data_IF_383920487556
#
_entry.id   IF_383920487556
#
_cell.length_a   1.000
_cell.length_b   1.000
_cell.length_c   1.000
_cell.angle_alpha   90.00
_cell.angle_beta   90.00
_cell.angle_gamma   90.00
#
_symmetry.space_group_name_H-M   'P 1'
#
loop_
_entity.id
_entity.type
_entity.pdbx_description
1 polymer ?
#
# COMPACT_ATOMS: atom_id res chain seq x y z
N UNK A 1 -1.50 -4.10 -37.98
CA UNK A 1 -2.62 -4.32 -36.86
C UNK A 1 -1.58 -4.09 -35.21
N UNK A 2 -2.49 -3.21 -34.51
CA UNK A 2 -1.94 -2.22 -33.22
C UNK A 2 -2.49 -3.52 -32.61
N UNK A 3 -1.99 -4.11 -31.81
CA UNK A 3 -1.81 -5.07 -30.56
C UNK A 3 -2.79 -4.31 -29.86
N UNK A 4 -4.18 -4.77 -29.49
CA UNK A 4 -4.49 -4.54 -28.24
C UNK A 4 -4.10 -5.06 -27.12
N UNK A 5 -3.40 -4.13 -26.25
CA UNK A 5 -3.26 -4.62 -24.73
C UNK A 5 -4.38 -4.89 -24.32
N UNK A 6 -4.31 -6.10 -23.45
CA UNK A 6 -5.79 -6.77 -22.40
C UNK A 6 -4.78 -5.76 -21.54
N UNK A 7 -5.88 -5.13 -20.96
CA UNK A 7 -5.77 -3.79 -20.30
C UNK A 7 -6.19 -5.19 -18.72
N UNK A 8 -4.88 -5.64 -18.03
CA UNK A 8 -5.05 -6.62 -16.61
C UNK A 8 -6.24 -5.78 -15.53
N UNK A 9 -5.91 -6.46 -14.60
CA UNK A 9 -6.72 -6.11 -13.36
C UNK A 9 -6.09 -4.74 -13.07
N UNK A 10 -6.80 -3.52 -12.80
CA UNK A 10 -6.25 -2.15 -12.63
C UNK A 10 -5.31 -2.60 -11.21
N UNK A 11 -3.99 -1.91 -11.02
CA UNK A 11 -2.88 -1.92 -10.37
C UNK A 11 -3.33 -1.75 -9.00
N UNK A 12 -3.09 -1.37 -7.74
CA UNK A 12 -3.16 -1.32 -6.59
C UNK A 12 -2.66 0.53 -6.56
N UNK A 13 -1.85 0.85 -7.62
CA UNK A 13 -1.37 2.17 -7.88
C UNK A 13 -2.71 3.00 -8.44
N UNK A 14 -2.93 2.37 -9.22
CA UNK A 14 -3.99 2.58 -10.55
C UNK A 14 -5.55 3.17 -9.77
N UNK A 15 -5.98 1.89 -8.39
CA UNK A 15 -7.34 2.20 -7.78
C UNK A 15 -6.75 2.78 -6.53
N UNK A 16 -5.64 3.08 -6.14
CA UNK A 16 -5.60 4.43 -4.74
C UNK A 16 -5.74 5.58 -5.37
N UNK A 17 -4.96 5.72 -6.67
CA UNK A 17 -4.92 7.01 -7.44
C UNK A 17 -6.19 7.84 -7.69
N UNK A 18 -7.02 6.67 -8.42
CA UNK A 18 -8.68 6.75 -8.62
C UNK A 18 -9.57 7.55 -7.34
N UNK A 19 -9.32 6.54 -6.40
CA UNK A 19 -10.10 7.16 -5.34
C UNK A 19 -9.38 8.31 -4.81
N UNK A 20 -7.90 8.81 -4.68
CA UNK A 20 -7.22 9.69 -4.37
C UNK A 20 -7.53 10.82 -5.01
N UNK A 21 -7.90 11.02 -6.73
CA UNK A 21 -8.59 11.76 -7.00
C UNK A 21 -9.89 12.39 -7.24
N UNK A 22 -10.94 10.96 -6.60
CA UNK A 22 -12.47 11.11 -6.15
C UNK A 22 -12.83 11.68 -5.21
N UNK A 23 -11.67 11.36 -3.83
CA UNK A 23 -12.04 11.46 -2.58
C UNK A 23 -10.59 12.36 -2.05
N UNK A 24 -10.23 13.66 -2.65
CA UNK A 24 -8.56 13.96 -2.24
C UNK A 24 -8.86 14.90 -0.92
N UNK A 25 -9.57 15.42 -0.35
CA UNK A 25 -9.65 16.46 0.75
C UNK A 25 -9.56 14.94 2.11
N UNK A 26 -10.74 14.34 1.66
CA UNK A 26 -10.77 13.04 2.45
C UNK A 26 -9.68 12.54 2.76
N UNK A 27 -8.54 11.64 2.31
CA UNK A 27 -7.89 11.07 1.68
C UNK A 27 -6.56 11.89 2.52
N UNK A 28 -6.42 13.30 2.53
CA UNK A 28 -5.23 13.86 2.64
C UNK A 28 -5.70 13.80 4.38
N UNK A 29 -6.91 14.20 4.52
CA UNK A 29 -7.04 14.53 6.16
C UNK A 29 -6.44 13.08 6.67
N UNK A 30 -6.76 11.70 6.50
CA UNK A 30 -6.66 10.86 6.68
C UNK A 30 -5.11 10.22 7.00
N UNK A 31 -4.73 10.62 5.51
CA UNK A 31 -3.01 10.40 5.66
C UNK A 31 -2.52 11.31 6.43
N UNK A 32 -2.84 12.76 6.63
CA UNK A 32 -2.31 13.31 7.16
C UNK A 32 -2.39 13.39 8.59
N UNK A 33 -3.35 12.12 9.51
CA UNK A 33 -3.38 11.85 10.60
C UNK A 33 -2.54 10.44 10.72
N UNK A 34 -2.33 9.58 9.87
CA UNK A 34 -1.40 9.09 10.20
C UNK A 34 0.31 9.63 10.14
N UNK A 35 0.37 10.00 9.47
CA UNK A 35 1.97 11.16 9.54
C UNK A 35 1.97 11.92 10.52
N UNK A 36 0.91 12.68 11.60
CA UNK A 36 0.50 13.24 12.53
C UNK A 36 1.08 12.18 13.57
N UNK A 37 0.91 11.05 13.99
CA UNK A 37 1.37 9.67 14.69
C UNK A 37 2.59 9.41 14.99
N UNK A 38 3.81 10.32 13.84
CA UNK A 38 5.08 10.19 13.95
C UNK A 38 5.61 9.46 13.04
N UNK A 39 7.06 9.10 12.85
CA UNK A 39 7.55 8.10 12.35
C UNK A 39 7.66 6.81 12.96
N UNK A 40 6.88 5.46 12.48
CA UNK A 40 6.32 4.27 12.90
C UNK A 40 5.71 3.28 12.06
N UNK A 41 5.26 2.11 12.66
CA UNK A 41 4.64 1.03 12.09
C UNK A 41 2.83 1.29 12.44
N UNK A 42 2.09 1.22 11.88
CA UNK A 42 0.74 1.12 11.87
C UNK A 42 0.37 -0.25 11.37
N UNK A 43 -0.64 -0.91 12.78
CA UNK A 43 -1.07 -1.78 12.44
C UNK A 43 -2.10 -1.56 11.80
N UNK A 44 -2.60 -2.86 11.38
CA UNK A 44 -4.26 -3.04 10.40
C UNK A 44 -5.46 -2.53 11.16
N UNK A 45 -5.65 -2.28 12.74
CA UNK A 45 -6.45 -1.79 13.51
C UNK A 45 -6.29 -0.19 13.32
N UNK A 46 -5.04 0.25 13.62
CA UNK A 46 -4.68 1.87 13.39
C UNK A 46 -5.33 2.10 12.23
N UNK A 47 -5.04 1.52 10.97
CA UNK A 47 -5.55 1.82 9.65
C UNK A 47 -7.14 2.42 9.76
N UNK A 48 -7.33 0.95 10.03
CA UNK A 48 -9.15 1.21 10.22
C UNK A 48 -9.47 2.22 11.67
N UNK A 49 -9.44 2.47 12.49
CA UNK A 49 -9.50 3.19 13.41
C UNK A 49 -9.66 4.62 13.16
N UNK A 50 -8.22 4.86 12.74
CA UNK A 50 -8.61 6.12 11.68
C UNK A 50 -9.43 6.67 10.82
N UNK A 51 -9.48 5.53 9.79
CA UNK A 51 -10.45 5.65 9.14
C UNK A 51 -11.78 6.02 9.52
N UNK A 52 -12.25 5.08 10.73
CA UNK A 52 -13.72 5.32 11.19
C UNK A 52 -13.62 7.08 11.67
N UNK A 53 -12.65 7.24 12.12
CA UNK A 53 -12.39 8.69 13.42
C UNK A 53 -12.69 9.90 12.04
N UNK A 54 -12.28 9.53 10.96
CA UNK A 54 -12.16 10.25 10.31
C UNK A 54 -13.87 10.92 9.96
N UNK A 55 -14.57 10.12 9.95
CA UNK A 55 -16.38 9.98 9.15
C UNK A 55 -17.42 10.31 10.07
N UNK A 56 -16.82 10.96 11.29
CA UNK A 56 -17.47 11.22 12.18
C UNK A 56 -18.46 12.20 11.84
N UNK A 57 -18.14 13.54 10.44
CA UNK A 57 -18.46 14.58 10.60
C UNK A 57 -18.71 15.38 8.88
N UNK A 58 -18.70 14.21 7.77
CA UNK A 58 -18.86 14.62 6.86
C UNK A 58 -19.36 13.40 5.32
N UNK A 59 -20.39 13.51 4.66
CA UNK A 59 -21.06 12.85 3.92
C UNK A 59 -20.44 12.26 2.87
N UNK A 60 -18.90 12.98 2.46
CA UNK A 60 -18.09 12.76 1.47
C UNK A 60 -16.98 11.81 2.18
N UNK A 61 -17.02 11.59 3.27
CA UNK A 61 -16.32 10.52 4.10
C UNK A 61 -17.09 9.27 4.56
N UNK A 62 -18.28 9.29 4.65
CA UNK A 62 -19.22 7.95 4.32
C UNK A 62 -19.54 7.11 3.13
N UNK A 63 -18.92 7.90 2.19
CA UNK A 63 -18.98 7.21 0.73
C UNK A 63 -17.47 6.47 0.63
N UNK A 64 -16.31 7.07 1.32
CA UNK A 64 -15.16 6.82 1.28
C UNK A 64 -15.02 5.23 1.94
N UNK A 65 -15.68 5.56 3.06
CA UNK A 65 -15.70 4.21 3.93
C UNK A 65 -16.42 3.19 3.54
N UNK A 66 -17.84 3.28 2.75
CA UNK A 66 -18.43 2.37 2.12
C UNK A 66 -17.76 1.93 0.67
N UNK A 67 -16.93 2.63 0.16
CA UNK A 67 -15.87 2.76 -0.94
C UNK A 67 -15.29 1.59 -1.17
N UNK A 68 -14.63 1.87 -2.84
CA UNK A 68 -13.36 0.63 -2.50
C UNK A 68 -11.97 0.69 -1.97
N UNK A 69 -11.80 2.00 -1.61
CA UNK A 69 -10.44 2.36 -0.78
C UNK A 69 -10.25 1.54 0.63
N UNK A 70 -11.93 1.65 1.50
CA UNK A 70 -12.17 0.84 2.62
C UNK A 70 -11.68 -0.60 2.46
N UNK A 71 -12.21 -1.12 1.64
CA UNK A 71 -11.38 -2.41 1.02
C UNK A 71 -10.40 -2.72 0.75
N UNK A 72 -9.32 -1.53 0.55
CA UNK A 72 -7.91 -1.38 0.46
C UNK A 72 -7.35 -1.66 1.31
N UNK A 73 -8.11 -0.43 2.44
CA UNK A 73 -7.36 -0.63 4.26
C UNK A 73 -7.57 -1.62 4.48
N UNK A 74 -8.79 -2.32 4.51
CA UNK A 74 -8.96 -3.77 4.95
C UNK A 74 -8.19 -4.92 4.62
N UNK A 75 -7.46 -4.90 3.64
CA UNK A 75 -6.67 -6.00 3.33
C UNK A 75 -5.51 -5.36 3.25
N UNK A 76 -4.75 -4.22 3.52
CA UNK A 76 -3.53 -3.71 4.32
C UNK A 76 -2.88 -4.20 5.40
N UNK A 77 -2.15 -4.78 5.67
CA UNK A 77 -1.22 -5.46 7.10
C UNK A 77 -0.21 -5.10 7.51
N UNK A 78 0.17 -3.67 7.22
CA UNK A 78 0.82 -3.03 7.61
C UNK A 78 1.01 -1.87 7.04
N UNK A 79 1.42 -0.88 7.98
CA UNK A 79 1.90 0.61 7.09
C UNK A 79 2.90 1.44 7.72
N UNK A 80 4.04 1.82 7.00
CA UNK A 80 5.24 2.03 7.51
C UNK A 80 4.68 3.57 7.03
N UNK A 81 4.82 4.52 8.60
CA UNK A 81 4.97 5.74 8.52
C UNK A 81 6.45 6.55 7.74
N UNK A 82 7.02 7.44 7.56
CA UNK A 82 8.16 8.29 7.40
C UNK A 82 7.79 9.43 6.58
N UNK A 83 7.45 10.60 7.82
CA UNK A 83 7.06 11.74 6.99
C UNK A 83 8.07 12.36 5.97
N UNK A 84 7.50 12.91 4.62
CA UNK A 84 5.94 12.49 4.37
C UNK A 84 5.20 11.29 3.55
N UNK A 85 5.82 10.18 3.53
CA UNK A 85 5.73 9.05 3.14
C UNK A 85 4.74 8.45 3.88
N UNK A 86 3.79 7.61 3.48
CA UNK A 86 2.92 6.58 4.48
C UNK A 86 3.02 4.97 2.68
N UNK A 87 3.96 4.36 3.17
CA UNK A 87 4.20 2.73 2.18
C UNK A 87 3.58 1.87 3.24
N UNK A 88 2.22 1.29 2.46
CA UNK A 88 1.18 0.69 2.75
C UNK A 88 1.28 -1.08 2.02
N UNK A 89 1.76 -1.89 2.54
CA UNK A 89 1.63 -3.47 2.51
C UNK A 89 -0.11 -3.93 2.51
N UNK A 90 0.10 -4.55 1.09
CA UNK A 90 -1.69 -4.68 0.93
C UNK A 90 -1.74 -6.05 0.60
N UNK A 91 -2.61 -7.10 0.92
CA UNK A 91 -2.81 -8.49 0.90
C UNK A 91 -3.68 -8.57 0.78
N UNK A 92 -4.26 -8.57 -1.12
CA UNK A 92 -6.02 -8.91 -1.56
C UNK A 92 -6.18 -10.28 -1.35
N UNK A 93 -5.53 -11.24 -1.16
CA UNK A 93 -5.14 -12.35 -0.79
C UNK A 93 -4.06 -13.35 -0.90
N UNK A 94 -4.44 -14.46 -0.23
CA UNK A 94 -3.46 -15.71 0.14
C UNK A 94 -2.54 -15.53 -1.00
N UNK A 95 -1.07 -15.26 -0.87
CA UNK A 95 0.11 -15.18 -1.62
C UNK A 95 0.00 -14.14 -2.22
N UNK A 96 -0.72 -12.95 -2.24
CA UNK A 96 -0.70 -12.07 -3.08
C UNK A 96 -0.11 -11.27 -2.52
N UNK A 97 0.70 -10.02 -2.79
CA UNK A 97 1.40 -8.66 -2.07
C UNK A 97 1.48 -7.52 -3.30
N UNK A 98 0.76 -6.35 -2.80
CA UNK A 98 0.82 -5.48 -3.50
C UNK A 98 1.26 -4.34 -2.18
N UNK A 99 2.64 -3.57 -2.73
CA UNK A 99 3.05 -2.21 -2.09
C UNK A 99 2.35 -0.59 -2.71
N UNK A 100 2.10 0.01 -1.94
CA UNK A 100 1.92 1.65 -2.29
C UNK A 100 2.52 2.25 -1.58
N UNK A 101 3.43 3.37 -1.61
CA UNK A 101 3.91 4.85 -1.24
C UNK A 101 2.80 5.91 -1.59
N UNK A 102 2.24 6.45 -0.60
CA UNK A 102 1.50 8.06 -0.87
C UNK A 102 2.79 8.60 -0.56
N UNK A 103 3.00 9.62 -1.21
CA UNK A 103 3.19 11.27 -0.95
C UNK A 103 2.28 12.05 -0.38
N UNK A 104 2.18 12.76 1.03
CA UNK A 104 0.49 13.11 1.42
C UNK A 104 1.06 14.46 1.12
N UNK A 105 2.08 14.92 1.05
CA UNK A 105 2.27 16.39 0.59
C UNK A 105 2.08 17.28 -1.07
N UNK A 106 2.66 15.65 -1.85
CA UNK A 106 2.08 16.15 -3.42
C UNK A 106 1.06 14.93 -3.82
N UNK A 107 0.12 14.49 -2.91
CA UNK A 107 -0.47 13.35 -3.70
C UNK A 107 -0.67 12.88 -4.71
N UNK A 108 0.63 11.95 -4.70
CA UNK A 108 0.87 11.37 -5.68
C UNK A 108 1.09 9.62 -4.60
N UNK A 109 0.32 8.55 -6.17
CA UNK A 109 0.88 7.45 -5.44
C UNK A 109 1.85 6.56 -6.33
N UNK A 110 2.61 5.66 -5.57
CA UNK A 110 3.55 5.03 -6.39
C UNK A 110 3.66 3.29 -6.23
N UNK A 111 3.49 3.02 -6.96
CA UNK A 111 4.03 1.16 -6.80
C UNK A 111 5.18 0.81 -6.36
N UNK A 112 5.19 0.23 -5.12
CA UNK A 112 6.47 -0.23 -4.68
C UNK A 112 6.57 -1.43 -5.49
N UNK A 113 7.79 -2.06 -5.57
CA UNK A 113 8.46 -3.48 -5.39
C UNK A 113 8.76 -3.84 -3.71
N UNK A 114 9.07 -4.72 -3.59
CA UNK A 114 9.46 -5.85 -2.12
C UNK A 114 10.64 -5.06 -2.14
N UNK A 115 11.53 -5.06 -2.60
CA UNK A 115 12.79 -4.30 -1.85
C UNK A 115 12.44 -2.99 -1.48
N UNK A 116 11.95 -2.14 -2.06
CA UNK A 116 11.73 -1.08 -1.98
C UNK A 116 11.04 -0.47 -0.82
N UNK A 117 9.93 -1.29 -0.76
CA UNK A 117 9.20 -1.96 0.89
C UNK A 117 9.97 -1.73 1.79
N UNK A 118 10.88 -2.51 2.06
CA UNK A 118 11.71 -3.61 2.90
C UNK A 118 12.69 -2.38 3.37
N UNK A 119 13.46 -1.70 2.06
CA UNK A 119 14.35 -0.05 2.76
C UNK A 119 13.27 0.68 3.88
N UNK A 120 11.95 1.20 3.04
CA UNK A 120 11.10 1.74 4.27
C UNK A 120 11.12 0.78 5.71
N UNK A 121 11.28 0.11 5.47
CA UNK A 121 11.26 -0.73 7.12
C UNK A 121 12.65 -0.36 7.63
N UNK A 122 14.00 -0.63 7.10
CA UNK A 122 15.14 -0.45 7.67
C UNK A 122 15.66 0.63 7.75
N UNK A 123 15.02 1.77 7.40
CA UNK A 123 14.90 3.61 7.08
C UNK A 123 13.98 3.64 8.99
N UNK A 124 12.73 3.00 8.68
CA UNK A 124 12.54 3.54 10.15
C UNK A 124 13.36 3.16 11.17
N UNK A 125 14.34 1.79 11.28
CA UNK A 125 14.94 1.39 12.53
C UNK A 125 16.65 2.69 12.52
N UNK A 126 16.95 2.13 11.38
CA UNK A 126 18.23 2.78 11.40
C UNK A 126 18.80 4.59 10.84
N UNK A 127 17.65 4.79 10.33
CA UNK A 127 16.95 6.21 9.82
C UNK A 127 17.94 7.01 9.00
N UNK A 128 18.61 5.83 8.10
CA UNK A 128 18.67 6.75 6.90
C UNK A 128 19.13 5.38 6.03
N UNK A 129 18.85 5.44 4.67
CA UNK A 129 18.93 4.38 3.80
C UNK A 129 20.17 4.38 3.25
N UNK A 130 20.88 2.90 3.46
CA UNK A 130 22.03 2.62 3.53
C UNK A 130 22.67 2.30 1.80
N UNK A 131 22.78 2.72 0.96
CA UNK A 131 23.16 2.72 -0.44
C UNK A 131 24.13 1.23 -0.53
N UNK A 132 24.59 1.27 0.53
CA UNK A 132 26.12 0.60 0.59
C UNK A 132 25.69 -1.17 0.21
N UNK A 133 25.49 -1.90 -0.99
CA UNK A 133 25.89 -3.41 -1.42
C UNK A 133 25.18 -4.49 -0.26
N UNK A 134 23.87 -3.68 0.39
CA UNK A 134 23.29 -4.64 1.48
C UNK A 134 22.69 -5.64 0.79
N UNK A 135 22.82 -7.29 1.41
CA UNK A 135 22.77 -8.18 1.18
C UNK A 135 21.07 -8.79 0.78
N UNK A 136 20.88 -8.84 -0.34
CA UNK A 136 19.35 -9.37 -0.86
C UNK A 136 18.99 -10.79 -0.65
N UNK A 137 18.17 -11.33 -0.56
CA UNK A 137 18.19 -13.21 -0.26
C UNK A 137 17.15 -13.18 -1.21
N UNK A 138 17.18 -13.55 -2.98
CA UNK A 138 16.52 -13.75 -4.08
C UNK A 138 16.15 -14.61 -4.06
N UNK A 139 15.50 -15.78 -4.08
CA UNK A 139 14.97 -17.36 -4.36
C UNK A 139 14.42 -17.20 -5.41
N UNK A 140 13.61 -16.27 -5.86
CA UNK A 140 12.71 -16.01 -7.44
C UNK A 140 13.45 -16.53 -8.22
N UNK A 141 14.95 -16.76 -9.02
CA UNK A 141 15.26 -17.24 -10.28
C UNK A 141 15.85 -18.31 -9.93
N UNK A 142 15.93 -18.72 -8.47
CA UNK A 142 16.24 -20.43 -8.25
C UNK A 142 14.66 -21.05 -8.52
N UNK A 143 13.86 -20.84 -8.82
CA UNK A 143 12.79 -21.24 -8.33
C UNK A 143 11.61 -21.11 -10.15
N UNK A 144 12.49 -20.64 -10.97
CA UNK A 144 11.94 -20.06 -12.29
C UNK A 144 11.42 -21.15 -13.20
N UNK A 145 12.53 -22.57 -13.37
CA UNK A 145 11.94 -23.55 -13.66
C UNK A 145 10.44 -24.25 -12.75
N UNK A 146 10.22 -24.16 -11.76
CA UNK A 146 8.80 -25.10 -10.98
C UNK A 146 7.54 -24.49 -11.42
N UNK A 147 6.84 -25.13 -12.05
CA UNK A 147 5.27 -24.64 -12.05
C UNK A 147 4.67 -24.18 -10.71
N UNK A 148 4.33 -23.29 -10.87
CA UNK A 148 3.35 -22.55 -9.48
C UNK A 148 2.07 -22.28 -9.49
N UNK A 149 1.24 -23.30 -8.98
CA UNK A 149 -0.05 -23.08 -8.69
C UNK A 149 -0.39 -21.94 -8.37
N UNK A 150 -1.59 -21.36 -9.06
CA UNK A 150 -2.00 -19.85 -8.99
C UNK A 150 -3.47 -19.15 -7.87
N UNK A 151 -4.01 -21.01 -7.63
CA UNK A 151 -5.25 -21.02 -6.86
C UNK A 151 -4.64 -21.23 -5.76
N UNK A 152 -5.75 -20.17 -4.85
CA UNK A 152 -4.93 -20.43 -3.20
C UNK A 152 -6.20 -21.72 -2.44
N UNK A 153 -6.97 -22.12 -3.20
CA UNK A 153 -7.08 -23.97 -2.97
C UNK A 153 -6.12 -24.69 -2.82
N UNK A 154 -5.14 -24.74 -3.74
CA UNK A 154 -4.12 -25.96 -4.13
C UNK A 154 -2.61 -25.53 -2.99
N UNK A 155 -2.57 -24.86 -1.95
CA UNK A 155 -1.86 -24.34 -0.83
C UNK A 155 -2.10 -25.09 -0.03
N UNK A 156 -1.47 -26.16 0.50
CA UNK A 156 -1.10 -27.29 1.64
C UNK A 156 -1.15 -28.43 0.99
#
# INVERSE_FOLDING_TARGET
MPHRRIDGPPSIRDRVQETLSAHRNELVSLFSRYVAQGKGILQPHHLIDELDNVVGEDEGLQELKDGPFSQILKSAQEAIVLPPFVAIAIRPRPGVWEYARVNVYELSVDQLSVAEYLCFKEELVDGQYNENYVLELDFGPFNATFPRPTRSSSIG
#
